data_IF_082072191864
#
_entry.id   IF_082072191864
#
_cell.length_a   1.000
_cell.length_b   1.000
_cell.length_c   1.000
_cell.angle_alpha   90.00
_cell.angle_beta   90.00
_cell.angle_gamma   90.00
#
_symmetry.space_group_name_H-M   'P 1'
#
loop_
_entity.id
_entity.type
_entity.pdbx_description
1 polymer ?
#
# COMPACT_ATOMS: atom_id res chain seq x y z
N UNK A 1 -12.60 -6.57 8.14
CA UNK A 1 -11.29 -7.07 7.16
C UNK A 1 -10.78 -5.83 6.98
N UNK A 2 -8.85 -5.78 7.21
CA UNK A 2 -8.46 -4.66 6.66
C UNK A 2 -8.43 -4.43 5.58
N UNK A 3 -9.01 -3.06 4.55
CA UNK A 3 -8.73 -3.33 3.65
C UNK A 3 -7.67 -3.28 2.80
N UNK A 4 -7.33 -3.81 1.83
CA UNK A 4 -5.52 -4.26 1.60
C UNK A 4 -6.03 -4.58 -0.47
N UNK A 5 -4.69 -4.42 -1.05
CA UNK A 5 -3.88 -4.24 -2.27
C UNK A 5 -3.47 -5.18 -2.91
N UNK A 6 -3.12 -5.68 -3.69
CA UNK A 6 -1.92 -6.21 -4.43
C UNK A 6 -1.69 -5.41 -5.53
N UNK A 7 0.18 -4.69 -5.38
CA UNK A 7 0.51 -4.55 -6.63
C UNK A 7 1.71 -5.56 -7.25
N UNK A 8 1.68 -6.28 -8.61
CA UNK A 8 2.46 -6.91 -9.18
C UNK A 8 3.63 -6.12 -10.35
N UNK A 9 4.33 -6.08 -10.26
CA UNK A 9 5.21 -5.43 -11.12
C UNK A 9 6.52 -6.28 -11.93
N UNK A 10 6.59 -6.61 -13.18
CA UNK A 10 7.81 -7.16 -13.67
C UNK A 10 9.24 -6.46 -12.61
N UNK A 11 10.21 -7.94 -12.95
CA UNK A 11 11.42 -7.23 -12.17
C UNK A 11 12.51 -6.62 -13.53
N UNK A 12 11.79 -6.62 -15.07
CA UNK A 12 12.70 -6.11 -15.41
C UNK A 12 12.45 -4.32 -15.94
N UNK A 13 11.52 -4.04 -15.26
CA UNK A 13 11.41 -2.55 -15.13
C UNK A 13 12.25 -2.20 -14.01
N UNK A 14 12.97 -1.28 -14.31
CA UNK A 14 13.23 0.03 -13.47
C UNK A 14 12.48 0.36 -12.12
N UNK A 15 13.58 0.38 -11.63
CA UNK A 15 13.42 0.98 -10.08
C UNK A 15 12.55 2.40 -9.53
N UNK A 16 12.77 3.17 -10.28
CA UNK A 16 12.39 4.74 -10.14
C UNK A 16 10.74 4.51 -11.20
N UNK A 17 10.76 3.71 -12.58
CA UNK A 17 9.08 3.37 -13.04
C UNK A 17 8.52 2.49 -11.63
N UNK A 18 8.99 1.91 -11.67
CA UNK A 18 8.28 0.74 -10.44
C UNK A 18 7.88 1.54 -9.15
N UNK A 19 8.90 2.04 -8.84
CA UNK A 19 8.14 3.76 -7.41
C UNK A 19 6.84 4.26 -8.26
N UNK A 20 6.89 5.06 -9.51
CA UNK A 20 6.10 5.71 -9.90
C UNK A 20 4.79 4.93 -10.03
N UNK A 21 4.96 3.63 -10.71
CA UNK A 21 4.01 2.88 -11.25
C UNK A 21 2.72 2.55 -9.32
N UNK A 22 4.19 1.77 -8.78
CA UNK A 22 3.56 1.86 -7.25
C UNK A 22 2.53 2.93 -6.85
N UNK A 23 3.25 4.44 -6.61
CA UNK A 23 2.31 5.18 -6.28
C UNK A 23 1.30 5.77 -6.21
N UNK A 24 1.50 5.92 -8.27
CA UNK A 24 -0.24 5.43 -9.04
C UNK A 24 -0.90 4.76 -8.66
N UNK A 25 -1.08 3.18 -8.37
CA UNK A 25 -1.82 2.47 -8.50
C UNK A 25 -2.28 2.48 -7.08
N UNK A 26 -1.29 2.96 -6.02
CA UNK A 26 -1.77 3.34 -4.00
C UNK A 26 -2.82 4.48 -4.55
N UNK A 27 -2.54 5.76 -4.95
CA UNK A 27 -3.42 6.85 -5.40
C UNK A 27 -4.69 6.54 -5.53
N UNK A 28 -4.52 5.55 -6.99
CA UNK A 28 -6.22 5.00 -7.68
C UNK A 28 -7.03 4.30 -6.48
N UNK A 29 -5.96 3.34 -5.88
CA UNK A 29 -6.97 2.93 -4.71
C UNK A 29 -7.58 3.48 -3.63
N UNK A 30 -6.68 4.16 -3.18
CA UNK A 30 -7.01 4.92 -1.97
C UNK A 30 -8.28 6.29 -1.91
N UNK A 31 -8.27 6.45 -3.70
CA UNK A 31 -9.42 7.64 -4.26
C UNK A 31 -11.20 6.34 -4.14
N UNK A 32 -10.33 4.84 -4.67
CA UNK A 32 -11.43 4.24 -4.75
C UNK A 32 -12.34 3.53 -3.88
N UNK A 33 -11.95 3.78 -2.31
CA UNK A 33 -11.86 3.27 -1.12
C UNK A 33 -13.29 3.60 -0.87
N UNK A 34 -14.39 3.08 -0.38
CA UNK A 34 -15.85 3.29 0.09
C UNK A 34 -15.84 4.02 1.37
N UNK A 35 -14.49 4.69 2.10
CA UNK A 35 -14.34 4.98 3.22
C UNK A 35 -12.64 6.04 2.78
N UNK A 36 -13.27 6.98 2.46
CA UNK A 36 -11.98 8.14 2.36
C UNK A 36 -11.09 7.81 3.15
N UNK A 37 -10.04 7.71 2.97
CA UNK A 37 -8.11 7.19 3.55
C UNK A 37 -8.31 8.82 4.49
N UNK A 38 -8.47 8.52 6.09
CA UNK A 38 -7.22 9.95 6.85
C UNK A 38 -6.41 9.45 7.28
N UNK A 39 -5.72 10.63 7.18
CA UNK A 39 -4.00 10.78 7.43
C UNK A 39 -3.72 11.28 8.43
N UNK A 40 -4.40 11.52 9.28
CA UNK A 40 -4.15 11.45 10.97
C UNK A 40 -4.99 9.90 11.66
N UNK A 41 -5.55 9.56 11.15
CA UNK A 41 -5.92 7.99 12.33
C UNK A 41 -5.58 6.92 11.06
N UNK A 42 -5.52 6.65 9.88
CA UNK A 42 -5.14 5.67 9.32
C UNK A 42 -4.02 5.34 8.66
N UNK A 43 -3.72 4.24 8.70
CA UNK A 43 -1.73 4.11 8.05
C UNK A 43 -2.08 3.27 7.35
N UNK A 44 -1.31 3.41 5.90
CA UNK A 44 -0.85 2.77 4.51
C UNK A 44 0.11 1.49 5.05
N UNK A 45 0.17 0.30 5.22
CA UNK A 45 1.32 -0.66 5.40
C UNK A 45 1.17 -1.15 4.45
N UNK A 46 2.85 -1.53 4.02
CA UNK A 46 3.33 -2.60 3.40
C UNK A 46 3.44 -3.52 4.21
N UNK A 47 2.39 -4.74 4.22
CA UNK A 47 2.48 -5.95 4.62
C UNK A 47 3.41 -6.87 4.81
N UNK A 48 3.38 -7.12 3.25
CA UNK A 48 3.97 -8.66 2.07
C UNK A 48 4.68 -7.87 1.69
N UNK A 49 6.36 -8.51 1.03
CA UNK A 49 6.83 -8.31 0.06
C UNK A 49 7.05 -9.66 -0.75
N UNK A 50 6.91 -10.00 -2.20
CA UNK A 50 7.11 -11.25 -2.48
C UNK A 50 7.64 -11.16 -3.79
N UNK A 51 8.57 -12.24 -4.25
CA UNK A 51 9.87 -11.64 -5.08
C UNK A 51 9.71 -13.20 -5.88
N UNK A 52 9.21 -13.44 -7.41
CA UNK A 52 9.66 -14.55 -8.47
C UNK A 52 10.68 -14.12 -8.95
N UNK A 53 10.70 -15.03 -10.15
CA UNK A 53 11.78 -14.93 -10.94
C UNK A 53 11.53 -14.07 -11.74
N UNK A 54 10.01 -13.59 -12.23
CA UNK A 54 10.06 -12.25 -12.97
C UNK A 54 9.03 -10.94 -12.30
N UNK A 55 8.91 -11.29 -11.03
CA UNK A 55 7.92 -10.24 -10.54
C UNK A 55 8.32 -9.75 -9.04
N UNK A 56 7.79 -8.61 -8.77
CA UNK A 56 7.74 -8.30 -7.83
C UNK A 56 6.40 -7.73 -7.21
N UNK A 57 5.77 -8.65 -5.98
CA UNK A 57 4.31 -8.27 -5.78
C UNK A 57 4.40 -7.78 -3.93
N UNK A 58 3.84 -6.67 -3.69
CA UNK A 58 3.37 -5.89 -3.01
C UNK A 58 2.25 -5.93 -2.09
N UNK A 59 2.13 -6.21 -1.14
CA UNK A 59 1.18 -6.07 -0.52
C UNK A 59 0.69 -5.18 0.65
N UNK A 60 -0.50 -4.30 0.36
CA UNK A 60 -0.87 -3.18 0.89
C UNK A 60 -1.87 -3.41 1.81
N UNK A 61 -1.80 -2.87 2.89
CA UNK A 61 -3.06 -3.06 3.60
C UNK A 61 -3.59 -1.39 4.38
N UNK A 62 -4.44 -1.07 4.73
CA UNK A 62 -4.93 0.13 5.41
C UNK A 62 -5.26 -0.15 6.70
N UNK A 63 -4.44 0.15 8.13
CA UNK A 63 -4.95 -0.29 8.97
C UNK A 63 -5.66 1.47 9.87
N UNK A 64 -7.07 0.82 9.99
CA UNK A 64 -7.95 2.45 10.11
C UNK A 64 -7.64 2.48 11.55
N UNK A 65 -7.86 3.93 11.88
CA UNK A 65 -7.82 4.44 13.67
C UNK A 65 -6.38 3.89 14.40
N UNK A 66 -5.12 3.53 13.56
CA UNK A 66 -4.25 3.03 14.60
C UNK A 66 -3.43 3.87 15.00
N UNK A 67 -3.46 5.53 14.41
CA UNK A 67 -2.59 7.02 15.21
C UNK A 67 -3.58 7.10 16.59
N UNK A 68 -4.64 6.87 16.58
CA UNK A 68 -5.05 6.81 18.37
C UNK A 68 -4.72 5.41 18.71
N UNK A 69 -4.23 5.00 18.73
CA UNK A 69 -3.79 3.58 19.57
C UNK A 69 -2.21 4.20 20.38
N UNK A 70 -1.45 5.03 18.97
CA UNK A 70 0.09 5.39 19.98
C UNK A 70 0.19 6.45 20.36
N UNK A 71 -0.44 7.10 21.05
CA UNK A 71 -0.42 8.16 21.85
C UNK A 71 -0.84 7.61 23.80
N UNK A 72 0.18 7.34 23.95
CA UNK A 72 0.13 7.28 25.08
C UNK A 72 1.37 6.53 25.67
N UNK A 73 2.97 7.01 25.83
CA UNK A 73 3.75 6.64 26.70
C UNK A 73 4.51 7.98 26.49
#
# INVERSE_FOLDING_TARGET
MPESTNITLSKAMPLDERILKVNKQLSEWLQSLDKPFNDERDVLQLKKHVQSDKNFTYHYIIERDAISLKRNR
#
